data_IF_667159913386
#
_entry.id   IF_667159913386
#
_cell.length_a   1.000
_cell.length_b   1.000
_cell.length_c   1.000
_cell.angle_alpha   90.00
_cell.angle_beta   90.00
_cell.angle_gamma   90.00
#
_symmetry.space_group_name_H-M   'P 1'
#
loop_
_entity.id
_entity.type
_entity.pdbx_description
1 polymer ?
#
# COMPACT_ATOMS: atom_id res chain seq x y z
N UNK A 1 19.98 -11.49 -16.09
CA UNK A 1 19.40 -9.77 -16.04
C UNK A 1 20.58 -9.17 -15.35
N UNK A 2 20.88 -7.80 -15.97
CA UNK A 2 21.22 -6.15 -15.13
C UNK A 2 20.21 -6.08 -13.96
N UNK A 3 20.24 -6.21 -12.70
CA UNK A 3 19.74 -5.62 -11.85
C UNK A 3 19.92 -3.73 -11.86
N UNK A 4 18.57 -3.38 -12.14
CA UNK A 4 18.25 -1.76 -12.16
C UNK A 4 18.65 -1.48 -11.14
N UNK A 5 19.14 -0.09 -10.87
CA UNK A 5 19.43 0.40 -9.46
C UNK A 5 18.08 0.91 -9.19
N UNK A 6 17.83 1.14 -7.86
CA UNK A 6 16.67 1.73 -7.18
C UNK A 6 16.54 3.28 -7.67
N UNK A 7 17.89 3.97 -8.06
CA UNK A 7 17.08 5.26 -9.21
C UNK A 7 16.67 4.78 -10.31
N UNK A 8 17.09 4.22 -11.01
CA UNK A 8 16.55 3.82 -12.31
C UNK A 8 15.26 3.39 -12.23
N UNK A 9 15.12 2.49 -11.21
CA UNK A 9 13.48 2.45 -11.11
C UNK A 9 12.98 2.92 -10.67
N UNK A 10 13.04 4.41 -9.84
CA UNK A 10 11.91 5.43 -9.31
C UNK A 10 11.92 6.66 -10.73
N UNK A 11 12.73 6.44 -11.79
CA UNK A 11 13.48 7.30 -12.58
C UNK A 11 11.94 6.32 -13.80
N UNK A 12 12.30 5.15 -14.24
CA UNK A 12 11.35 4.41 -14.60
C UNK A 12 9.88 4.75 -14.15
N UNK A 13 9.54 4.22 -13.20
CA UNK A 13 8.35 5.08 -12.12
C UNK A 13 7.83 6.40 -12.54
N UNK A 14 8.27 7.22 -12.60
CA UNK A 14 8.28 8.10 -13.02
C UNK A 14 7.37 8.89 -14.15
N UNK A 15 8.47 8.26 -14.83
CA UNK A 15 8.19 8.43 -16.89
C UNK A 15 7.17 7.85 -17.13
N UNK A 16 6.46 5.99 -16.53
CA UNK A 16 5.67 5.66 -16.70
C UNK A 16 4.19 5.87 -16.21
N UNK A 17 4.06 6.69 -14.55
CA UNK A 17 3.03 7.34 -14.04
C UNK A 17 2.98 8.60 -14.16
N UNK A 18 4.06 9.39 -14.49
CA UNK A 18 4.38 10.71 -14.36
C UNK A 18 3.93 11.65 -13.20
N UNK A 19 3.54 10.89 -12.41
CA UNK A 19 3.80 11.36 -10.73
C UNK A 19 3.41 10.13 -9.87
N UNK A 20 3.70 10.42 -8.56
CA UNK A 20 3.05 9.03 -7.45
C UNK A 20 1.95 9.79 -7.39
N UNK A 21 0.81 10.29 -7.77
CA UNK A 21 -0.41 9.91 -7.43
C UNK A 21 -1.06 9.40 -8.93
N UNK A 22 -0.41 9.65 -10.22
CA UNK A 22 -0.82 8.37 -10.96
C UNK A 22 0.27 7.30 -10.72
N UNK A 23 0.78 6.99 -10.34
CA UNK A 23 1.45 5.64 -9.32
C UNK A 23 0.13 5.11 -8.24
N UNK A 24 -0.12 6.16 -7.25
CA UNK A 24 -1.23 5.36 -6.39
C UNK A 24 -2.46 5.02 -7.01
N UNK A 25 -2.84 5.94 -8.19
CA UNK A 25 -4.11 6.14 -8.75
C UNK A 25 -4.02 4.40 -9.66
N UNK A 26 -2.86 4.11 -9.99
CA UNK A 26 -2.68 2.69 -10.66
C UNK A 26 -2.84 1.62 -9.83
N UNK A 27 -1.90 1.71 -8.46
CA UNK A 27 -2.02 0.34 -7.79
C UNK A 27 -3.92 0.56 -6.86
N UNK A 28 -4.27 1.20 -6.74
CA UNK A 28 -5.65 1.40 -6.23
C UNK A 28 -6.90 1.04 -7.62
N UNK A 29 -6.56 0.84 -8.84
CA UNK A 29 -7.12 0.63 -9.61
C UNK A 29 -6.76 -1.06 -10.05
N UNK A 30 -5.90 -1.23 -9.81
CA UNK A 30 -5.56 -2.93 -9.72
C UNK A 30 -5.73 -3.87 -8.03
N UNK A 31 -6.19 -2.79 -7.23
CA UNK A 31 -6.63 -3.44 -6.48
C UNK A 31 -8.33 -3.48 -6.15
N UNK A 32 -8.67 -2.34 -6.57
CA UNK A 32 -10.24 -2.12 -6.96
C UNK A 32 -10.60 -3.62 -8.37
N UNK A 33 -9.78 -3.47 -9.10
CA UNK A 33 -10.29 -4.65 -9.82
C UNK A 33 -9.89 -6.16 -9.15
N UNK A 34 -9.31 -6.34 -8.35
CA UNK A 34 -8.82 -7.66 -8.37
C UNK A 34 -9.47 -8.29 -6.80
N UNK A 35 -10.11 -7.54 -6.00
CA UNK A 35 -10.40 -7.23 -4.75
C UNK A 35 -9.91 -7.79 -4.00
N UNK A 36 -7.83 -7.72 -4.31
CA UNK A 36 -7.34 -8.02 -2.96
C UNK A 36 -7.31 -7.09 -1.89
N UNK A 37 -7.72 -7.68 -0.73
CA UNK A 37 -7.18 -7.31 0.30
C UNK A 37 -6.19 -6.39 0.45
N UNK A 38 -5.96 -4.96 1.32
CA UNK A 38 -4.92 -4.17 1.44
C UNK A 38 -5.01 -3.73 3.23
N UNK A 39 -3.54 -3.18 3.72
CA UNK A 39 -3.51 -2.35 4.36
C UNK A 39 -3.28 -0.96 3.14
N UNK A 40 -3.85 -0.04 4.04
CA UNK A 40 -4.39 1.42 3.27
C UNK A 40 -3.32 1.99 4.39
N UNK A 41 -2.20 3.10 3.93
CA UNK A 41 -1.93 3.78 4.96
C UNK A 41 -1.99 5.35 4.42
N UNK A 42 -1.96 6.46 5.49
CA UNK A 42 -2.28 7.73 4.89
C UNK A 42 -0.62 8.38 5.87
N UNK A 43 -1.36 10.10 5.25
CA UNK A 43 -0.11 10.86 5.89
C UNK A 43 -0.87 11.44 6.74
N UNK A 44 -1.78 10.99 7.48
CA UNK A 44 -1.74 12.34 8.47
C UNK A 44 -3.37 11.16 9.71
N UNK A 45 -2.92 10.03 9.50
CA UNK A 45 -3.99 9.03 10.19
C UNK A 45 -3.58 7.65 10.24
N UNK A 46 -4.27 7.05 10.93
CA UNK A 46 -3.78 5.70 11.15
C UNK A 46 -3.99 4.29 9.77
N UNK A 47 -3.67 3.82 9.26
CA UNK A 47 -4.09 2.95 8.39
C UNK A 47 -5.42 1.69 8.85
N UNK A 48 -6.18 1.65 7.21
CA UNK A 48 -6.83 0.41 7.27
C UNK A 48 -6.08 -0.55 6.90
N UNK A 49 -6.50 -1.54 7.72
CA UNK A 49 -6.12 -3.04 7.68
C UNK A 49 -6.84 -3.49 7.51
N UNK A 50 -6.16 -4.72 6.13
CA UNK A 50 -6.75 -5.69 5.47
C UNK A 50 -8.24 -5.20 4.92
N UNK A 51 -7.88 -4.17 4.38
CA UNK A 51 -9.28 -3.70 3.59
C UNK A 51 -8.97 -3.89 2.05
N UNK A 52 -10.45 -4.12 1.45
CA UNK A 52 -11.14 -4.03 -0.03
C UNK A 52 -11.15 -2.66 -0.25
N UNK A 53 -10.72 -2.10 -1.62
CA UNK A 53 -10.88 -0.84 -2.28
C UNK A 53 -11.60 -0.72 -3.13
N UNK A 54 -13.28 -0.21 -2.98
CA UNK A 54 -14.44 -0.40 -3.86
C UNK A 54 -14.18 -0.60 -5.42
N UNK A 55 -14.75 -1.85 -6.09
CA UNK A 55 -14.89 -1.71 -7.49
C UNK A 55 -14.94 -0.53 -8.24
N UNK A 56 -15.33 0.42 -7.82
CA UNK A 56 -16.13 1.64 -8.17
C UNK A 56 -14.73 2.17 -9.19
N UNK A 57 -13.41 2.10 -8.63
CA UNK A 57 -12.75 2.69 -9.55
C UNK A 57 -12.15 2.37 -10.93
N UNK A 58 -12.30 0.63 -10.78
CA UNK A 58 -11.78 -0.01 -11.56
C UNK A 58 -13.46 -0.05 -12.83
N UNK A 59 -14.28 -0.09 -12.31
CA UNK A 59 -15.19 0.24 -12.95
C UNK A 59 -15.58 1.10 -13.91
N UNK A 60 -15.20 2.76 -13.42
CA UNK A 60 -14.78 3.51 -13.99
C UNK A 60 -13.18 3.62 -15.42
N UNK A 61 -12.92 2.95 -15.06
CA UNK A 61 -11.61 2.45 -16.44
C UNK A 61 -11.77 1.54 -17.07
N UNK A 62 -12.64 0.67 -16.69
CA UNK A 62 -13.15 -0.42 -17.09
C UNK A 62 -14.30 -0.34 -18.13
N UNK A 63 -15.04 0.42 -17.84
CA UNK A 63 -16.32 0.37 -18.85
C UNK A 63 -16.61 1.89 -18.63
N UNK A 64 -15.96 2.63 -19.14
CA UNK A 64 -15.90 3.84 -20.01
C UNK A 64 -16.60 4.88 -19.36
N UNK A 65 -16.40 4.98 -17.89
CA UNK A 65 -16.64 6.03 -17.18
C UNK A 65 -15.73 7.16 -16.41
N UNK A 66 -14.76 7.10 -17.16
CA UNK A 66 -13.58 7.88 -17.01
C UNK A 66 -14.32 9.52 -16.45
N UNK A 67 -14.81 10.02 -16.42
CA UNK A 67 -16.03 11.59 -16.14
C UNK A 67 -16.44 11.57 -15.17
N UNK A 68 -16.63 9.97 -14.51
CA UNK A 68 -17.12 10.16 -12.71
C UNK A 68 -15.16 9.74 -11.77
N UNK A 69 -14.44 9.28 -12.62
CA UNK A 69 -13.42 9.17 -11.53
C UNK A 69 -12.04 10.05 -11.19
N UNK A 70 -12.71 11.40 -10.79
CA UNK A 70 -12.29 12.36 -10.04
C UNK A 70 -13.42 12.33 -9.12
N UNK A 71 -14.85 12.08 -9.31
CA UNK A 71 -15.43 12.06 -7.91
C UNK A 71 -15.04 11.26 -7.38
N UNK A 72 -14.84 9.57 -7.85
CA UNK A 72 -14.86 8.56 -7.13
C UNK A 72 -13.25 8.69 -6.30
N UNK A 73 -12.31 9.25 -7.09
CA UNK A 73 -11.33 9.45 -6.28
C UNK A 73 -11.01 10.64 -4.87
N UNK A 74 -11.83 10.99 -4.98
CA UNK A 74 -12.06 12.25 -3.88
C UNK A 74 -13.07 11.15 -2.82
N UNK A 75 -13.61 10.43 -3.05
CA UNK A 75 -14.58 9.82 -2.02
C UNK A 75 -14.58 8.25 -2.20
N UNK A 76 -13.44 7.35 -2.45
CA UNK A 76 -12.79 5.73 -2.35
C UNK A 76 -13.42 5.32 -1.04
N UNK A 77 -14.27 4.44 -1.51
CA UNK A 77 -15.18 3.33 -0.21
C UNK A 77 -14.38 2.35 -0.07
N UNK A 78 -13.84 2.15 1.13
CA UNK A 78 -13.52 0.86 1.59
C UNK A 78 -14.70 -0.15 2.05
N UNK A 79 -14.18 -1.52 2.21
CA UNK A 79 -15.01 -2.47 3.05
C UNK A 79 -15.68 -2.29 4.13
N UNK A 80 -14.92 -1.81 4.95
CA UNK A 80 -15.12 -1.69 6.90
C UNK A 80 -15.90 -0.28 6.92
N UNK A 81 -16.41 0.32 5.52
CA UNK A 81 -17.18 1.08 5.61
C UNK A 81 -16.44 2.91 5.51
N UNK A 82 -15.08 2.45 5.86
CA UNK A 82 -14.60 3.69 5.72
C UNK A 82 -14.64 4.58 4.76
N UNK A 83 -14.31 5.85 4.07
CA UNK A 83 -13.89 6.54 2.88
C UNK A 83 -12.70 7.40 3.31
N UNK A 84 -12.11 7.12 2.43
CA UNK A 84 -10.90 8.39 1.64
C UNK A 84 -11.39 9.45 0.64
N UNK A 85 -9.77 10.09 0.60
CA UNK A 85 -9.48 10.88 -1.05
C UNK A 85 -8.07 10.45 -0.87
N UNK A 86 -7.80 9.86 -2.27
CA UNK A 86 -6.71 9.69 -2.82
C UNK A 86 -5.63 10.88 -2.25
N UNK A 87 -5.60 12.07 -2.21
CA UNK A 87 -4.87 13.25 -1.34
C UNK A 87 -4.38 12.53 -0.09
N UNK A 88 -5.35 11.80 0.88
CA UNK A 88 -4.81 11.60 1.91
C UNK A 88 -4.05 10.37 2.37
N UNK A 89 -4.35 9.04 1.41
CA UNK A 89 -3.62 8.07 1.14
C UNK A 89 -2.09 8.38 0.84
N UNK A 90 -1.21 7.62 1.23
CA UNK A 90 0.06 7.21 1.22
C UNK A 90 0.59 5.94 0.38
N UNK A 91 0.07 5.04 0.61
CA UNK A 91 -0.10 3.64 0.14
C UNK A 91 -0.96 2.66 0.40
N UNK A 92 -1.26 1.68 -1.10
CA UNK A 92 -1.98 0.62 -0.31
C UNK A 92 -0.87 -0.22 -0.58
N UNK A 93 -0.93 -1.15 0.14
CA UNK A 93 -0.01 -2.67 0.54
C UNK A 93 -0.91 -4.10 0.11
N UNK A 94 -0.60 -4.40 -0.14
CA UNK A 94 -1.52 -5.45 -0.65
C UNK A 94 -1.38 -6.71 0.15
N UNK A 95 -2.38 -7.55 0.78
CA UNK A 95 -2.12 -8.38 1.65
C UNK A 95 -2.78 -9.92 1.30
N UNK A 96 -2.61 -10.98 1.66
CA UNK A 96 -3.24 -12.35 1.13
C UNK A 96 -4.81 -12.11 1.27
N UNK A 97 -5.50 -13.01 0.41
CA UNK A 97 -6.33 -13.24 0.76
C UNK A 97 -7.30 -14.15 1.78
N UNK A 98 -7.92 -13.90 2.55
CA UNK A 98 -7.82 -14.76 3.68
C UNK A 98 -7.24 -14.39 5.38
N UNK A 99 -5.94 -13.40 4.74
CA UNK A 99 -5.47 -12.73 5.65
C UNK A 99 -4.02 -13.54 6.26
N UNK A 100 -4.05 -13.44 7.78
CA UNK A 100 -2.81 -14.19 7.85
C UNK A 100 -3.85 -14.72 9.31
N UNK A 101 -3.25 -16.04 10.01
CA UNK A 101 -3.32 -16.12 11.13
C UNK A 101 -2.48 -15.80 12.19
N UNK A 102 -2.99 -15.69 13.52
CA UNK A 102 -1.92 -15.45 14.80
C UNK A 102 -0.24 -15.89 14.93
N UNK A 103 -0.70 -17.73 14.32
CA UNK A 103 0.47 -18.38 14.49
C UNK A 103 1.12 -17.91 13.15
N UNK A 104 1.21 -17.70 12.42
CA UNK A 104 1.96 -17.08 10.69
C UNK A 104 2.41 -16.19 11.09
N UNK A 105 2.14 -15.22 11.84
CA UNK A 105 2.45 -13.80 12.50
C UNK A 105 3.41 -13.98 13.13
N UNK A 106 3.04 -15.05 14.04
CA UNK A 106 4.43 -15.57 15.40
C UNK A 106 5.30 -16.00 14.82
N UNK A 107 5.03 -16.81 13.57
CA UNK A 107 6.75 -17.47 13.17
C UNK A 107 7.50 -16.49 12.45
N UNK A 108 6.75 -15.32 12.35
CA UNK A 108 8.01 -14.23 11.11
C UNK A 108 9.32 -13.99 12.33
N UNK A 109 9.99 -14.37 11.39
CA UNK A 109 11.33 -13.37 11.88
C UNK A 109 11.69 -12.08 12.03
N UNK A 110 11.48 -11.76 12.27
CA UNK A 110 11.77 -9.77 12.78
C UNK A 110 13.27 -9.35 12.41
N UNK A 111 14.39 -10.45 12.23
CA UNK A 111 15.76 -9.99 11.82
C UNK A 111 15.81 -9.35 10.47
N UNK A 112 14.74 -9.92 9.57
CA UNK A 112 14.68 -9.42 8.25
C UNK A 112 14.67 -7.77 8.41
N UNK A 113 13.70 -7.36 9.38
CA UNK A 113 13.69 -6.11 9.40
C UNK A 113 15.02 -5.49 9.98
N UNK A 114 16.36 -5.38 10.30
CA UNK A 114 17.74 -5.59 10.60
C UNK A 114 17.79 -5.13 8.86
N UNK A 115 17.75 -5.49 7.89
CA UNK A 115 18.13 -5.32 6.55
C UNK A 115 18.20 -4.01 5.49
N UNK A 116 19.28 -3.58 4.70
CA UNK A 116 18.98 -2.54 4.41
C UNK A 116 18.38 -2.53 3.08
N UNK A 117 16.76 -1.43 3.38
CA UNK A 117 15.94 -2.07 1.91
C UNK A 117 15.79 -0.76 1.15
N UNK A 118 16.19 0.58 2.55
CA UNK A 118 15.88 1.70 1.37
C UNK A 118 17.05 2.73 0.63
N UNK A 119 16.63 3.38 -0.57
CA UNK A 119 17.44 4.19 -0.79
C UNK A 119 18.47 4.33 -0.06
N UNK A 120 18.47 5.31 0.92
CA UNK A 120 19.46 6.17 1.71
C UNK A 120 19.98 5.55 2.73
N UNK A 121 20.28 3.62 2.56
CA UNK A 121 19.94 2.71 3.69
C UNK A 121 19.93 2.39 5.34
N UNK A 122 18.08 2.94 4.81
CA UNK A 122 16.98 2.63 5.89
C UNK A 122 16.72 1.02 6.08
N UNK A 123 16.83 0.62 6.87
CA UNK A 123 16.68 -0.59 7.39
C UNK A 123 15.52 -0.82 7.18
N UNK A 124 14.40 -2.18 6.36
CA UNK A 124 12.86 -2.85 6.43
C UNK A 124 11.79 -1.87 7.86
N UNK A 125 12.44 -2.00 8.79
CA UNK A 125 11.82 -1.81 9.91
C UNK A 125 11.48 -0.06 10.03
N UNK A 126 12.64 0.10 9.71
CA UNK A 126 12.62 2.02 9.44
C UNK A 126 11.21 2.55 8.85
N UNK A 127 11.14 1.70 7.52
CA UNK A 127 10.59 1.96 6.31
C UNK A 127 9.39 1.53 7.08
N UNK A 128 9.05 0.39 7.52
CA UNK A 128 7.68 -0.13 8.16
C UNK A 128 6.93 1.23 9.05
N UNK A 129 7.80 1.38 9.87
CA UNK A 129 7.79 2.60 11.13
C UNK A 129 7.26 3.75 10.38
N UNK A 130 7.92 4.09 9.63
CA UNK A 130 7.21 5.77 8.80
C UNK A 130 6.54 5.54 7.81
N UNK A 131 6.45 4.56 7.27
CA UNK A 131 5.51 3.87 6.47
C UNK A 131 3.86 3.83 6.97
N UNK A 132 3.49 3.13 8.51
CA UNK A 132 2.18 2.96 9.06
C UNK A 132 2.48 4.17 10.34
N UNK A 133 3.43 4.76 10.36
CA UNK A 133 3.43 5.88 11.31
C UNK A 133 3.76 5.37 12.79
N UNK A 134 4.16 4.31 13.38
CA UNK A 134 4.24 3.63 14.44
C UNK A 134 4.69 4.48 15.27
N UNK A 135 4.17 4.55 16.40
CA UNK A 135 4.69 5.24 17.58
C UNK A 135 5.48 4.31 18.69
N UNK A 136 5.03 3.13 18.78
CA UNK A 136 6.31 2.12 19.78
C UNK A 136 7.07 1.26 18.57
N UNK A 137 7.88 0.29 19.79
CA UNK A 137 8.66 -0.74 18.25
C UNK A 137 7.70 -1.61 18.53
N UNK A 138 6.55 -2.41 19.28
CA UNK A 138 5.76 -3.37 19.24
C UNK A 138 4.49 -2.62 18.02
N UNK A 139 4.38 -1.57 18.24
CA UNK A 139 3.41 -1.51 16.64
C UNK A 139 4.34 -1.85 15.35
N UNK A 140 5.20 -1.50 15.05
CA UNK A 140 6.42 -1.44 13.92
C UNK A 140 6.31 -2.97 13.95
N UNK A 141 6.43 -3.30 14.97
CA UNK A 141 7.09 -5.17 15.29
C UNK A 141 5.42 -5.89 14.32
N UNK A 142 4.42 -5.24 14.82
CA UNK A 142 2.91 -5.75 14.41
C UNK A 142 2.75 -5.44 12.79
N UNK A 143 3.32 -4.46 12.16
CA UNK A 143 3.09 -4.17 10.71
C UNK A 143 4.30 -5.34 9.84
N UNK A 144 5.54 -4.84 10.78
CA UNK A 144 6.67 -5.58 10.42
C UNK A 144 5.99 -6.84 9.71
N UNK A 145 5.38 -7.62 10.93
CA UNK A 145 5.43 -8.94 10.60
C UNK A 145 4.30 -9.45 9.47
N UNK A 146 3.35 -8.63 8.86
CA UNK A 146 2.38 -8.29 8.07
C UNK A 146 3.08 -8.09 6.69
N UNK A 147 4.25 -7.56 6.41
CA UNK A 147 4.80 -6.85 5.41
C UNK A 147 5.76 -7.60 4.70
N UNK A 148 6.34 -9.04 6.07
CA UNK A 148 7.27 -9.77 6.06
C UNK A 148 6.53 -11.20 5.20
N UNK A 149 5.29 -11.14 5.59
CA UNK A 149 4.35 -13.02 5.46
C UNK A 149 4.12 -12.44 4.27
N UNK A 150 3.46 -11.60 3.60
CA UNK A 150 3.08 -10.94 2.89
C UNK A 150 3.92 -10.95 1.39
#
# INVERSE_FOLDING_TARGET
>A
TQDITTQEAIKRLEQHFGSREGMLTHNLTMLSSSGQPADVTFYRRKPLINVQISTKIAAARLCGLEGQLPRILKRIPFSNGAVASLAEIWTGNPMPIGGFTDEELAAVDLAEGEERHGPNGETLRNLIRKTYQCKSRKETDFYLRRWIAS
#
